data_IF_933353368423
#
_entry.id   IF_933353368423
#
_cell.length_a   1.000
_cell.length_b   1.000
_cell.length_c   1.000
_cell.angle_alpha   90.00
_cell.angle_beta   90.00
_cell.angle_gamma   90.00
#
_symmetry.space_group_name_H-M   'P 1'
#
loop_
_entity.id
_entity.type
_entity.pdbx_description
1 polymer ?
#
# COMPACT_ATOMS: atom_id res chain seq x y z
N UNK A 1 2.09 1.91 -14.31
CA UNK A 1 0.69 1.36 -14.01
C UNK A 1 -0.05 2.36 -12.74
N UNK A 2 -1.47 2.45 -13.13
CA UNK A 2 -1.87 3.97 -12.56
C UNK A 2 -2.49 3.41 -11.03
N UNK A 3 -2.44 3.46 -9.85
CA UNK A 3 -2.93 3.43 -8.67
C UNK A 3 -3.66 4.26 -8.01
N UNK A 4 -4.62 3.97 -6.94
CA UNK A 4 -5.26 4.84 -6.02
C UNK A 4 -5.28 5.09 -4.81
N UNK A 5 -4.44 5.20 -4.17
CA UNK A 5 -4.31 4.93 -2.43
C UNK A 5 -5.33 5.55 -1.62
N UNK A 6 -5.92 4.91 -0.89
CA UNK A 6 -7.02 5.02 0.09
C UNK A 6 -6.10 5.25 1.67
N UNK A 7 -5.16 6.09 2.13
CA UNK A 7 -4.78 5.62 3.34
C UNK A 7 -5.82 5.77 4.82
N UNK A 8 -5.62 4.40 5.24
CA UNK A 8 -6.18 4.14 6.72
C UNK A 8 -5.88 4.39 8.03
N UNK A 9 -6.28 3.92 8.84
CA UNK A 9 -5.41 3.72 9.95
C UNK A 9 -4.16 2.96 10.21
N UNK A 10 -4.53 2.15 9.90
CA UNK A 10 -2.99 0.97 10.25
C UNK A 10 -3.08 0.10 8.57
N UNK A 11 -3.67 0.71 7.54
CA UNK A 11 -3.72 -0.21 6.58
C UNK A 11 -3.91 0.74 5.14
N UNK A 12 -3.07 0.68 4.61
CA UNK A 12 -2.82 0.98 3.15
C UNK A 12 -4.32 0.10 2.20
N UNK A 13 -4.96 0.91 1.43
CA UNK A 13 -5.79 -0.02 0.90
C UNK A 13 -6.02 0.98 -0.88
N UNK A 14 -4.98 0.34 -1.75
CA UNK A 14 -4.91 0.34 -3.23
C UNK A 14 -5.80 -0.53 -4.14
N UNK A 15 -5.85 0.17 -5.03
CA UNK A 15 -6.63 -0.03 -6.14
C UNK A 15 -5.76 0.47 -7.36
N UNK A 16 -6.26 -0.87 -8.43
CA UNK A 16 -5.40 -0.33 -9.32
C UNK A 16 -6.41 -0.18 -10.57
N UNK A 17 -6.18 0.96 -11.22
CA UNK A 17 -6.92 1.61 -12.28
C UNK A 17 -8.19 1.30 -12.11
N UNK A 18 -9.37 1.66 -11.12
CA UNK A 18 -10.99 1.49 -10.88
C UNK A 18 -11.31 2.07 -12.00
N UNK A 19 -12.60 1.58 -12.26
CA UNK A 19 -13.43 1.90 -13.40
C UNK A 19 -13.99 3.02 -12.59
N UNK A 20 -14.55 3.12 -11.67
CA UNK A 20 -15.65 4.03 -10.49
C UNK A 20 -14.58 4.91 -9.74
N UNK A 21 -15.25 5.78 -9.80
CA UNK A 21 -14.13 7.29 -8.33
C UNK A 21 -13.93 5.96 -6.94
N UNK A 22 -12.72 6.44 -6.73
CA UNK A 22 -12.86 5.63 -4.92
C UNK A 22 -12.99 7.43 -4.18
N UNK A 23 -13.93 6.78 -3.26
CA UNK A 23 -13.85 8.12 -2.07
C UNK A 23 -13.41 7.19 -0.62
N UNK A 24 -12.91 7.89 -0.08
CA UNK A 24 -12.78 7.10 1.33
C UNK A 24 -13.69 6.90 2.50
N UNK A 25 -15.14 6.66 1.56
CA UNK A 25 -16.66 6.25 2.46
C UNK A 25 -16.20 5.12 3.55
N UNK A 26 -16.81 5.01 3.89
CA UNK A 26 -16.92 3.88 5.41
C UNK A 26 -15.60 3.63 6.06
N UNK A 27 -14.87 4.85 6.03
CA UNK A 27 -13.22 4.34 6.52
C UNK A 27 -13.09 4.88 7.93
N UNK A 28 -12.99 4.85 8.92
CA UNK A 28 -12.79 5.54 10.34
C UNK A 28 -11.79 6.58 10.09
N UNK A 29 -12.34 7.87 10.29
CA UNK A 29 -11.77 9.02 10.45
C UNK A 29 -10.27 9.12 11.74
N UNK A 30 -9.67 8.24 11.21
CA UNK A 30 -8.33 8.35 12.29
C UNK A 30 -6.83 8.61 11.18
N UNK A 31 -6.42 9.34 11.76
CA UNK A 31 -5.47 10.03 10.62
C UNK A 31 -4.12 9.60 11.07
N UNK A 32 -3.30 8.41 10.67
CA UNK A 32 -1.74 8.39 11.81
C UNK A 32 -1.18 8.98 10.68
N UNK A 33 -0.27 10.13 11.22
CA UNK A 33 0.15 11.53 10.51
C UNK A 33 1.51 10.66 9.65
N UNK A 34 2.17 10.08 9.72
CA UNK A 34 3.07 9.64 8.65
C UNK A 34 2.36 8.45 7.82
N UNK A 35 1.10 7.81 7.80
CA UNK A 35 0.67 7.06 6.67
C UNK A 35 0.60 8.15 5.35
N UNK A 36 -0.06 9.71 5.79
CA UNK A 36 -0.30 10.44 4.74
C UNK A 36 1.55 11.65 4.56
N UNK A 37 2.75 11.36 4.59
CA UNK A 37 3.60 12.11 4.92
C UNK A 37 4.02 11.97 3.46
N UNK A 38 4.12 11.32 2.97
CA UNK A 38 3.94 11.16 0.82
C UNK A 38 2.96 12.52 0.13
N UNK A 39 1.85 12.54 1.30
CA UNK A 39 0.75 13.36 0.29
C UNK A 39 0.03 13.20 1.27
N UNK A 40 0.75 14.85 2.36
CA UNK A 40 -0.36 15.47 2.75
C UNK A 40 -1.29 16.18 2.87
N UNK A 41 -1.36 16.79 1.45
CA UNK A 41 -3.16 17.21 0.78
C UNK A 41 -4.15 15.98 0.63
N UNK A 42 -3.55 14.64 0.46
CA UNK A 42 -4.83 13.64 0.84
C UNK A 42 -5.36 13.54 2.45
N UNK A 43 -4.61 13.98 3.45
CA UNK A 43 -5.45 14.42 4.33
C UNK A 43 -6.76 14.77 4.92
N UNK A 44 -7.41 15.95 3.37
CA UNK A 44 -8.32 16.23 3.18
C UNK A 44 -9.04 15.63 1.78
N UNK A 45 -8.61 15.40 1.06
CA UNK A 45 -9.05 14.49 -0.71
C UNK A 45 -9.48 12.99 0.16
N UNK A 46 -8.84 12.62 0.85
CA UNK A 46 -8.85 11.06 1.27
C UNK A 46 -8.37 10.36 0.46
N UNK A 47 -7.49 10.44 -0.91
CA UNK A 47 -7.19 9.63 -1.54
C UNK A 47 -6.47 10.32 -2.92
N UNK A 48 -5.39 9.23 -3.14
CA UNK A 48 -4.30 9.48 -3.78
C UNK A 48 -3.95 8.52 -5.15
N UNK A 49 -3.57 9.09 -6.21
CA UNK A 49 -3.66 8.43 -7.48
C UNK A 49 -2.06 8.74 -7.65
N UNK A 50 -1.33 7.74 -8.11
CA UNK A 50 -0.24 7.79 -8.83
C UNK A 50 0.04 7.21 -9.94
N UNK A 51 1.05 7.06 -10.43
CA UNK A 51 1.55 6.51 -11.66
C UNK A 51 2.98 5.92 -11.13
N UNK A 52 2.99 4.10 -11.12
CA UNK A 52 3.96 3.45 -10.51
C UNK A 52 4.77 2.27 -11.62
N UNK A 53 6.01 2.15 -11.56
CA UNK A 53 6.42 1.56 -12.57
C UNK A 53 6.70 0.39 -12.21
N UNK A 54 6.80 -0.70 -12.79
CA UNK A 54 6.66 -2.02 -13.31
C UNK A 54 5.02 -2.27 -12.73
N UNK A 55 4.68 -3.51 -13.24
CA UNK A 55 3.16 -4.43 -13.13
C UNK A 55 3.45 -5.42 -12.18
N UNK A 56 4.29 -5.70 -11.08
CA UNK A 56 3.96 -6.62 -9.87
C UNK A 56 3.88 -5.95 -8.77
N UNK A 57 2.69 -7.20 -7.84
CA UNK A 57 3.15 -7.06 -6.40
C UNK A 57 4.65 -6.18 -5.64
N UNK A 58 5.70 -6.34 -6.14
CA UNK A 58 6.85 -6.45 -5.76
C UNK A 58 7.36 -4.83 -5.63
N UNK A 59 7.20 -4.61 -7.56
CA UNK A 59 7.48 -3.60 -8.16
C UNK A 59 6.30 -2.04 -7.08
N UNK A 60 5.12 -1.96 -7.04
CA UNK A 60 4.25 -1.68 -6.44
C UNK A 60 4.88 -1.20 -4.84
N UNK A 61 5.24 -2.33 -3.86
CA UNK A 61 5.91 -2.18 -2.77
C UNK A 61 7.29 -1.63 -2.72
N UNK A 62 7.95 -1.64 -3.77
CA UNK A 62 9.81 -1.18 -3.91
C UNK A 62 9.33 0.32 -4.37
N UNK A 63 8.32 0.98 -5.25
CA UNK A 63 7.58 1.95 -5.74
C UNK A 63 7.08 3.00 -3.89
N UNK A 64 6.59 2.32 -3.71
CA UNK A 64 5.85 3.12 -2.32
C UNK A 64 7.07 3.45 -1.16
N UNK A 65 7.96 2.16 -0.88
CA UNK A 65 9.16 1.88 0.20
C UNK A 65 10.09 3.59 -0.56
N UNK A 66 10.10 3.98 -1.87
CA UNK A 66 10.94 4.91 -1.84
C UNK A 66 10.14 5.87 -1.99
N UNK A 67 9.02 6.04 -2.15
CA UNK A 67 8.08 7.64 -2.62
C UNK A 67 7.97 7.75 -0.25
N UNK A 68 7.73 6.81 0.61
CA UNK A 68 7.71 6.87 1.92
C UNK A 68 8.88 7.42 2.27
N UNK A 69 9.99 6.87 1.79
CA UNK A 69 11.67 7.32 2.45
C UNK A 69 11.76 8.16 2.26
N UNK A 70 11.23 9.16 0.99
CA UNK A 70 11.42 9.94 0.29
C UNK A 70 10.50 11.76 1.62
N UNK A 71 9.55 10.95 2.38
CA UNK A 71 9.45 11.91 3.25
C UNK A 71 9.58 11.14 4.74
N UNK A 72 10.85 10.80 5.03
CA UNK A 72 11.35 10.44 5.99
C UNK A 72 10.47 9.85 6.96
N UNK A 73 9.67 8.55 5.76
CA UNK A 73 8.76 7.64 6.77
C UNK A 73 9.49 6.43 6.57
N UNK A 74 10.10 5.49 7.92
CA UNK A 74 10.18 4.36 7.76
C UNK A 74 9.10 3.22 7.25
N UNK A 75 9.48 2.73 6.04
CA UNK A 75 8.50 1.60 5.30
C UNK A 75 8.90 0.81 4.32
N UNK A 76 9.23 0.01 4.37
CA UNK A 76 9.84 -1.24 4.06
C UNK A 76 9.14 -2.80 4.38
N UNK A 77 8.38 -2.70 3.69
CA UNK A 77 7.45 -4.03 3.36
C UNK A 77 8.06 -5.21 3.01
N UNK A 78 9.24 -5.01 2.12
CA UNK A 78 10.02 -5.88 1.35
C UNK A 78 11.41 -6.07 2.05
N UNK A 79 11.53 -7.09 3.24
CA UNK A 79 12.55 -6.97 3.76
C UNK A 79 14.18 -8.01 2.65
N UNK A 80 15.16 -7.02 2.72
CA UNK A 80 16.31 -6.94 2.44
C UNK A 80 16.95 -7.78 2.63
N UNK A 81 16.74 -8.83 3.58
CA UNK A 81 17.91 -9.87 3.64
C UNK A 81 17.04 -11.09 2.79
N UNK A 82 16.20 -11.54 3.09
CA UNK A 82 15.23 -12.38 2.89
C UNK A 82 14.40 -12.03 1.06
N UNK A 83 14.33 -10.80 1.33
CA UNK A 83 13.58 -10.75 -0.13
C UNK A 83 12.39 -11.18 0.05
N UNK A 84 11.00 -11.41 1.24
CA UNK A 84 10.24 -11.44 1.27
C UNK A 84 9.62 -10.15 2.16
N UNK A 85 8.49 -10.34 1.88
CA UNK A 85 7.52 -10.00 2.93
C UNK A 85 7.68 -9.66 4.66
N UNK A 86 8.31 -8.42 5.12
CA UNK A 86 8.67 -8.27 6.81
C UNK A 86 7.58 -8.42 7.38
N UNK A 87 7.43 -9.60 8.47
CA UNK A 87 7.08 -9.97 9.83
C UNK A 87 6.10 -8.72 10.42
N UNK A 88 6.36 -7.83 10.13
CA UNK A 88 5.18 -6.25 10.44
C UNK A 88 4.32 -5.57 9.39
N UNK A 89 4.25 -6.38 8.13
CA UNK A 89 3.38 -6.31 7.03
C UNK A 89 2.69 -7.62 7.28
N UNK A 90 1.63 -7.24 6.76
CA UNK A 90 0.16 -7.91 6.25
C UNK A 90 -0.39 -7.72 4.70
N UNK A 91 0.55 -8.33 3.60
CA UNK A 91 -0.01 -8.08 2.17
C UNK A 91 -0.77 -9.10 1.78
N UNK A 92 -2.16 -8.44 1.29
CA UNK A 92 -3.20 -9.24 0.49
C UNK A 92 -3.50 -8.40 -0.50
N UNK A 93 -3.77 -9.34 -1.56
CA UNK A 93 -4.40 -8.76 -3.51
C UNK A 93 -5.82 -9.69 -3.30
N UNK A 94 -6.80 -9.27 -3.52
CA UNK A 94 -8.14 -9.27 -3.74
C UNK A 94 -8.85 -10.01 -2.47
N UNK A 95 -8.31 -9.88 -1.12
CA UNK A 95 -8.47 -10.47 -0.17
C UNK A 95 -7.34 -11.79 0.40
N UNK A 96 -6.63 -12.15 -0.42
CA UNK A 96 -6.20 -13.33 -0.43
C UNK A 96 -4.52 -12.43 0.01
N UNK A 97 -4.06 -13.29 0.94
CA UNK A 97 -2.35 -12.83 1.23
C UNK A 97 -1.73 -13.57 0.43
N UNK A 98 -0.49 -12.92 0.03
CA UNK A 98 0.33 -12.93 -1.15
C UNK A 98 1.21 -14.35 -0.97
N UNK A 99 1.47 -14.73 0.11
CA UNK A 99 2.01 -15.94 0.05
C UNK A 99 0.91 -17.88 -0.52
N UNK A 100 -0.21 -17.12 -0.67
CA UNK A 100 -1.06 -18.13 -1.51
C UNK A 100 -1.13 -17.68 -2.90
N UNK A 101 -0.29 -16.50 -3.54
CA UNK A 101 -0.25 -16.13 -4.77
C UNK A 101 0.46 -17.50 -5.32
N UNK A 102 0.27 -18.01 -6.78
CA UNK A 102 1.06 -18.85 -7.11
C UNK A 102 2.47 -17.93 -7.85
N UNK A 103 2.56 -16.55 -7.49
CA UNK A 103 4.00 -15.86 -8.18
C UNK A 103 4.02 -15.15 -6.96
N UNK A 104 3.67 -15.10 -6.11
CA UNK A 104 3.70 -14.52 -4.62
C UNK A 104 3.74 -12.88 -4.74
N UNK A 105 5.45 -12.37 -4.63
CA UNK A 105 5.39 -10.71 -5.00
C UNK A 105 5.83 -10.78 -6.67
N UNK A 106 5.93 -11.67 -7.48
CA UNK A 106 5.91 -11.50 -8.69
C UNK A 106 4.88 -11.63 -8.99
N UNK A 107 3.87 -11.28 -8.70
CA UNK A 107 2.12 -11.58 -8.74
C UNK A 107 1.93 -9.93 -10.15
N UNK A 108 1.89 -10.24 -11.32
CA UNK A 108 1.31 -9.33 -12.06
C UNK A 108 0.00 -8.39 -11.12
N UNK A 109 0.05 -6.93 -11.27
CA UNK A 109 -1.40 -6.68 -10.89
C UNK A 109 -2.14 -6.21 -12.33
N UNK A 110 -3.55 -5.89 -12.37
CA UNK A 110 -4.33 -5.91 -13.43
C UNK A 110 -5.26 -4.71 -13.14
N UNK A 111 -5.73 -4.64 -13.69
CA UNK A 111 -7.03 -3.39 -13.62
C UNK A 111 -8.15 -4.02 -12.43
N UNK A 112 -8.49 -3.55 -11.96
CA UNK A 112 -9.58 -3.63 -10.92
C UNK A 112 -9.24 -4.54 -9.65
N UNK A 113 -7.75 -4.84 -9.75
CA UNK A 113 -7.34 -4.99 -8.29
C UNK A 113 -7.29 -4.35 -7.35
N UNK A 114 -7.64 -5.26 -6.09
CA UNK A 114 -7.41 -4.12 -4.70
C UNK A 114 -6.08 -4.86 -4.37
N UNK A 115 -5.31 -4.19 -3.65
CA UNK A 115 -4.32 -4.41 -2.47
C UNK A 115 -4.41 -4.21 -1.40
N UNK A 116 -4.08 -4.49 -0.36
CA UNK A 116 -4.28 -3.98 1.47
C UNK A 116 -2.95 -4.50 1.54
N UNK A 117 -2.42 -3.36 2.43
CA UNK A 117 -1.01 -3.60 2.75
C UNK A 117 -1.38 -3.26 4.37
N UNK A 118 -1.49 -4.05 5.37
CA UNK A 118 -1.80 -3.83 6.66
C UNK A 118 -0.43 -3.92 7.59
N UNK A 119 -0.02 -2.63 8.11
CA UNK A 119 1.06 -2.60 9.25
C UNK A 119 0.49 -3.36 10.54
N UNK A 120 1.51 -4.25 10.62
CA UNK A 120 1.41 -5.29 12.43
C UNK A 120 1.63 -4.30 13.39
N UNK A 121 1.40 -3.09 13.50
CA UNK A 121 2.27 -2.12 14.07
C UNK A 121 2.36 -3.17 16.19
N UNK A 122 4.03 -3.22 16.13
CA UNK A 122 3.86 -3.70 17.73
C UNK A 122 4.20 -1.72 18.57
N UNK A 123 2.83 -1.97 19.34
CA UNK A 123 3.81 -0.57 20.25
C UNK A 123 4.72 -0.81 20.70
N UNK A 124 6.32 -0.35 20.74
CA UNK A 124 7.14 -0.26 21.61
C UNK A 124 7.46 0.72 21.94
N UNK A 125 7.06 1.94 22.88
CA UNK A 125 7.27 2.76 23.23
C UNK A 125 6.73 4.21 23.35
#
# INVERSE_FOLDING_TARGET
MRVFIVPGLVELRIKVDPKREITREGLPYIVMPWMFAPWPEAREKGVVSLDIKGDTLRDLLLELSKIYKQANVDFEPINPKTNDIDFDYEILLNGKRYVVLKKGLDTKLRRGNEIVIKMNWRWDG
#
